data_IF_057378246855
#
_entry.id   IF_057378246855
#
_cell.length_a   1.000
_cell.length_b   1.000
_cell.length_c   1.000
_cell.angle_alpha   90.00
_cell.angle_beta   90.00
_cell.angle_gamma   90.00
#
_symmetry.space_group_name_H-M   'P 1'
#
loop_
_entity.id
_entity.type
_entity.pdbx_description
1 polymer ?
#
# COMPACT_ATOMS: atom_id res chain seq x y z
N UNK A 1 20.56 2.33 -25.43
CA UNK A 1 19.76 3.60 -25.24
C UNK A 1 19.40 3.21 -23.81
N UNK A 2 19.42 3.78 -22.70
CA UNK A 2 18.93 3.72 -21.67
C UNK A 2 17.90 4.41 -21.23
N UNK A 3 16.97 4.49 -21.30
CA UNK A 3 15.68 5.24 -21.20
C UNK A 3 16.00 5.97 -19.97
N UNK A 4 15.98 6.97 -19.68
CA UNK A 4 15.88 8.08 -18.64
C UNK A 4 14.52 8.20 -17.60
N UNK A 5 14.50 7.29 -16.56
CA UNK A 5 13.67 7.33 -15.75
C UNK A 5 13.38 8.08 -15.32
N UNK A 6 12.34 9.04 -15.11
CA UNK A 6 12.55 10.39 -14.34
C UNK A 6 11.21 9.84 -13.38
N UNK A 7 11.82 10.06 -12.19
CA UNK A 7 10.95 10.54 -10.96
C UNK A 7 9.90 11.87 -10.42
N UNK A 8 9.29 11.90 -9.86
CA UNK A 8 8.31 12.93 -9.66
C UNK A 8 7.97 12.43 -8.32
N UNK A 9 8.57 13.53 -6.91
CA UNK A 9 7.76 13.31 -5.68
C UNK A 9 6.31 14.18 -5.50
N UNK A 10 5.76 13.24 -4.73
CA UNK A 10 4.40 13.80 -4.16
C UNK A 10 4.21 13.47 -2.43
N UNK A 11 3.99 15.25 -2.20
CA UNK A 11 3.62 15.36 -0.81
C UNK A 11 2.33 14.77 -0.61
N UNK A 12 1.92 14.07 0.19
CA UNK A 12 0.63 13.98 0.48
C UNK A 12 0.22 14.60 2.14
N UNK A 13 -0.71 15.36 2.75
CA UNK A 13 -0.72 15.56 3.81
C UNK A 13 -2.28 15.28 4.22
N UNK A 14 -2.63 14.50 5.58
CA UNK A 14 -3.96 14.08 5.23
C UNK A 14 -3.67 14.65 7.39
N UNK A 15 -4.46 15.46 7.85
CA UNK A 15 -4.41 15.99 8.92
C UNK A 15 -2.72 16.17 9.67
N UNK A 16 -2.62 15.63 11.20
CA UNK A 16 -1.32 15.87 11.17
C UNK A 16 0.00 14.53 10.92
N UNK A 17 -0.33 13.89 10.09
CA UNK A 17 0.64 13.04 9.02
C UNK A 17 1.01 13.53 7.88
N UNK A 18 2.70 13.52 7.73
CA UNK A 18 2.96 14.02 5.82
C UNK A 18 3.60 12.73 5.47
N UNK A 19 3.09 12.49 4.84
CA UNK A 19 4.00 11.08 3.64
C UNK A 19 4.50 11.47 2.42
N UNK A 20 5.50 10.92 2.07
CA UNK A 20 6.08 11.30 0.82
C UNK A 20 5.94 10.15 0.03
N UNK A 21 6.31 10.28 -1.61
CA UNK A 21 5.81 9.23 -2.11
C UNK A 21 6.74 9.46 -3.25
N UNK A 22 7.78 8.45 -3.57
CA UNK A 22 8.32 8.49 -4.86
C UNK A 22 7.36 7.72 -6.17
N UNK A 23 7.15 8.72 -7.18
CA UNK A 23 6.39 8.17 -8.41
C UNK A 23 6.80 7.92 -9.50
N UNK A 24 6.81 7.17 -10.59
CA UNK A 24 7.44 6.72 -12.02
C UNK A 24 6.55 8.42 -12.92
N UNK A 25 7.64 9.00 -13.65
CA UNK A 25 6.65 10.05 -14.20
C UNK A 25 5.55 9.51 -15.40
N UNK A 26 4.58 10.00 -14.91
CA UNK A 26 3.11 10.01 -15.67
C UNK A 26 2.74 9.09 -15.29
N UNK A 27 2.91 8.50 -14.03
CA UNK A 27 1.78 8.02 -13.02
C UNK A 27 0.52 9.01 -12.23
N UNK A 28 -0.49 8.28 -12.31
CA UNK A 28 -1.38 9.02 -11.27
C UNK A 28 -1.48 8.12 -10.51
N UNK A 29 -1.54 9.08 -8.77
CA UNK A 29 -2.05 8.38 -7.91
C UNK A 29 -3.46 8.35 -7.43
N UNK A 30 -4.51 7.40 -8.18
CA UNK A 30 -5.76 7.20 -7.23
C UNK A 30 -5.79 7.64 -6.01
N UNK A 31 -5.92 8.02 -5.27
CA UNK A 31 -6.27 8.14 -3.61
C UNK A 31 -8.21 8.15 -3.61
N UNK A 32 -8.60 7.09 -3.21
CA UNK A 32 -9.28 6.72 -2.97
C UNK A 32 -10.11 6.32 -1.43
N UNK A 33 -11.25 7.55 -0.92
CA UNK A 33 -11.48 7.51 0.36
C UNK A 33 -10.64 8.02 1.86
N UNK A 34 -11.42 9.49 2.18
CA UNK A 34 -11.37 9.63 3.55
C UNK A 34 -9.97 10.89 3.40
N UNK A 35 -10.93 11.64 3.32
CA UNK A 35 -9.80 13.40 3.49
C UNK A 35 -8.01 13.07 3.69
N UNK A 36 -7.91 12.61 2.74
CA UNK A 36 -6.32 13.07 1.98
C UNK A 36 -6.37 14.25 1.31
N UNK A 37 -6.45 15.61 1.55
CA UNK A 37 -6.63 16.59 0.49
C UNK A 37 -5.18 16.57 -0.02
N UNK A 38 -4.79 16.31 -1.13
CA UNK A 38 -3.49 16.20 -1.70
C UNK A 38 -3.76 17.56 -2.95
N UNK A 39 -2.79 18.48 -2.08
CA UNK A 39 -2.50 19.40 -2.63
C UNK A 39 -1.59 19.22 -3.90
N UNK A 40 -2.11 18.78 -4.88
CA UNK A 40 -1.30 18.12 -5.62
C UNK A 40 -0.45 19.58 -6.45
N UNK A 41 0.76 18.90 -6.83
CA UNK A 41 2.22 19.27 -7.29
C UNK A 41 2.86 20.51 -7.16
N UNK A 42 3.99 20.39 -6.45
CA UNK A 42 5.22 21.25 -6.31
C UNK A 42 6.35 20.54 -6.97
N UNK A 43 6.72 20.94 -8.00
CA UNK A 43 7.68 20.42 -8.52
C UNK A 43 8.94 21.41 -7.35
N UNK A 44 10.29 20.45 -7.01
CA UNK A 44 11.40 20.67 -6.38
C UNK A 44 12.09 21.00 -7.40
N UNK A 45 12.28 22.13 -7.51
CA UNK A 45 13.77 22.94 -8.59
C UNK A 45 15.39 21.74 -7.48
N UNK A 46 15.28 20.90 -8.38
CA UNK A 46 16.96 20.47 -8.36
C UNK A 46 17.72 21.68 -9.25
N UNK A 47 18.40 22.61 -8.48
CA UNK A 47 19.26 23.06 -10.14
C UNK A 47 20.29 22.56 -10.62
N UNK A 48 20.21 22.42 -11.53
CA UNK A 48 21.02 21.65 -12.34
C UNK A 48 22.33 22.77 -12.76
N UNK A 49 23.36 22.84 -12.30
CA UNK A 49 24.50 23.67 -12.69
C UNK A 49 24.41 23.43 -14.03
N UNK A 50 24.14 24.51 -15.24
CA UNK A 50 24.84 24.34 -16.67
C UNK A 50 23.31 24.32 -17.44
N UNK A 51 22.35 25.69 -17.43
CA UNK A 51 21.61 25.80 -18.26
C UNK A 51 21.86 25.26 -19.63
N UNK A 52 20.10 24.87 -19.79
CA UNK A 52 19.63 25.18 -20.82
C UNK A 52 18.07 24.45 -20.97
N UNK A 53 17.27 25.31 -21.21
CA UNK A 53 16.07 25.09 -21.63
C UNK A 53 14.76 25.29 -20.49
N UNK A 54 13.33 25.66 -21.21
CA UNK A 54 12.51 26.91 -21.00
C UNK A 54 12.52 27.04 -19.53
N UNK A 55 11.58 28.00 -18.98
CA UNK A 55 10.65 28.36 -18.06
C UNK A 55 9.32 27.53 -18.30
N UNK A 56 8.31 27.64 -17.12
CA UNK A 56 6.73 27.44 -17.82
C UNK A 56 6.50 27.93 -16.37
N UNK A 57 5.54 28.60 -16.37
CA UNK A 57 4.36 29.71 -15.49
C UNK A 57 3.34 29.17 -15.06
N UNK A 58 3.34 28.93 -13.89
CA UNK A 58 2.14 28.41 -12.81
C UNK A 58 1.02 28.72 -13.25
N UNK A 59 -0.32 28.68 -13.28
CA UNK A 59 -1.59 29.23 -12.99
C UNK A 59 -2.40 28.08 -12.12
N UNK A 60 -3.54 28.62 -11.05
CA UNK A 60 -3.82 28.16 -9.81
C UNK A 60 -5.17 27.46 -9.65
N UNK A 61 -4.90 26.17 -9.29
CA UNK A 61 -6.68 25.56 -9.04
C UNK A 61 -7.86 25.78 -7.52
N UNK A 62 -8.82 26.11 -8.12
CA UNK A 62 -10.46 25.91 -7.54
C UNK A 62 -10.77 24.85 -7.03
N UNK A 63 -11.17 24.28 -5.85
CA UNK A 63 -11.56 23.59 -5.49
C UNK A 63 -13.09 23.65 -4.69
N UNK A 64 -14.59 22.99 -5.57
CA UNK A 64 -15.70 23.45 -4.96
C UNK A 64 -16.36 22.23 -4.24
N UNK A 65 -16.87 22.64 -2.78
CA UNK A 65 -17.37 21.43 -1.77
C UNK A 65 -18.84 20.75 -2.14
N UNK A 66 -18.70 19.40 -2.49
CA UNK A 66 -20.18 18.78 -2.59
C UNK A 66 -20.18 18.19 -0.86
N UNK A 67 -21.47 18.75 -0.25
CA UNK A 67 -21.93 18.30 0.88
C UNK A 67 -22.93 16.72 0.60
N UNK A 68 -22.93 15.56 1.10
CA UNK A 68 -23.66 14.51 0.76
C UNK A 68 -24.09 14.27 2.21
N UNK A 69 -25.33 14.13 2.38
CA UNK A 69 -26.14 13.96 3.89
C UNK A 69 -25.91 13.00 5.20
N UNK A 70 -26.00 12.77 6.26
CA UNK A 70 -25.87 12.21 6.97
C UNK A 70 -25.77 10.14 6.54
N UNK A 71 -24.95 10.22 6.75
CA UNK A 71 -23.85 8.50 6.33
C UNK A 71 -24.71 7.72 7.34
N UNK A 72 -25.50 6.37 7.13
CA UNK A 72 -25.45 5.22 8.01
C UNK A 72 -24.18 5.06 9.05
N UNK A 73 -24.64 5.51 10.50
CA UNK A 73 -23.52 5.12 11.05
C UNK A 73 -22.81 4.24 11.11
N UNK A 74 -21.80 4.38 10.46
CA UNK A 74 -20.12 3.09 10.26
C UNK A 74 -19.59 3.61 11.82
N UNK A 75 -19.87 2.57 12.36
CA UNK A 75 -19.37 2.37 13.71
C UNK A 75 -17.42 1.51 13.45
N UNK A 76 -16.56 2.65 13.71
CA UNK A 76 -15.34 2.95 13.34
C UNK A 76 -14.67 1.34 13.72
N UNK A 77 -14.03 0.44 13.25
CA UNK A 77 -13.45 -0.79 13.71
C UNK A 77 -12.82 -0.23 15.09
N UNK A 78 -12.41 -0.96 16.15
CA UNK A 78 -11.56 -0.75 16.73
C UNK A 78 -10.17 -1.19 16.69
N UNK A 79 -10.30 -2.11 16.09
CA UNK A 79 -8.67 -2.41 15.26
C UNK A 79 -9.17 -2.67 13.93
N UNK A 80 -7.87 -2.44 12.81
CA UNK A 80 -7.38 -2.86 11.65
C UNK A 80 -6.38 -2.96 11.09
N UNK A 81 -6.55 -3.66 10.10
CA UNK A 81 -5.05 -3.45 9.23
C UNK A 81 -5.59 -3.24 7.68
N UNK A 82 -4.72 -2.31 7.26
CA UNK A 82 -5.09 -2.16 5.58
C UNK A 82 -3.59 -2.94 4.88
N UNK A 83 -4.15 -3.87 4.40
CA UNK A 83 -2.65 -4.21 3.15
C UNK A 83 -2.42 -3.65 2.12
N UNK A 84 -1.38 -3.09 1.99
CA UNK A 84 -1.39 -2.04 0.61
C UNK A 84 0.15 -4.03 -0.29
N UNK A 85 -0.59 -4.32 -1.52
CA UNK A 85 0.29 -5.30 -2.11
C UNK A 85 0.59 -4.31 -3.46
N UNK A 86 2.28 -4.76 -3.32
CA UNK A 86 2.21 -4.05 -4.68
C UNK A 86 3.25 -5.54 -5.27
N UNK A 87 3.01 -5.69 -6.50
CA UNK A 87 3.31 -6.77 -7.02
C UNK A 87 4.31 -6.25 -8.31
N UNK A 88 5.60 -6.22 -8.12
CA UNK A 88 6.42 -6.66 -8.86
C UNK A 88 7.16 -7.28 -9.84
N UNK A 89 6.21 -8.28 -9.86
CA UNK A 89 6.40 -9.80 -10.41
C UNK A 89 6.11 -9.66 -11.83
N UNK A 90 5.97 -10.00 -12.83
CA UNK A 90 5.57 -10.10 -14.26
C UNK A 90 4.47 -11.12 -14.05
N UNK A 91 4.30 -11.13 -13.62
CA UNK A 91 3.22 -12.34 -13.30
C UNK A 91 1.78 -11.93 -12.13
N UNK A 92 0.77 -12.35 -12.82
CA UNK A 92 -0.83 -11.91 -12.03
C UNK A 92 -0.92 -12.71 -10.33
N UNK A 93 -0.93 -12.67 -9.51
CA UNK A 93 -1.30 -12.68 -8.64
C UNK A 93 -2.83 -13.07 -8.38
N UNK A 94 -3.55 -14.20 -7.88
CA UNK A 94 -5.19 -14.56 -7.82
C UNK A 94 -5.09 -15.23 -6.61
N UNK A 95 -5.97 -14.38 -6.52
CA UNK A 95 -6.69 -14.58 -4.98
C UNK A 95 -6.96 -15.94 -4.85
N UNK A 96 -6.82 -16.94 -3.58
CA UNK A 96 -6.90 -18.26 -3.19
C UNK A 96 -7.62 -18.21 -2.09
N UNK A 97 -7.61 -17.44 -0.78
CA UNK A 97 -8.07 -17.83 0.04
C UNK A 97 -7.61 -16.16 1.19
N UNK A 98 -9.05 -16.47 1.68
CA UNK A 98 -9.38 -15.54 3.26
C UNK A 98 -9.62 -16.35 3.99
N UNK A 99 -8.97 -16.52 5.14
CA UNK A 99 -9.37 -17.38 6.50
C UNK A 99 -9.49 -16.33 7.87
N UNK A 100 -10.13 -16.40 8.31
CA UNK A 100 -10.13 -15.40 9.53
C UNK A 100 -10.49 -15.80 10.97
N UNK A 101 -9.45 -16.09 12.23
CA UNK A 101 -9.67 -16.54 13.28
C UNK A 101 -10.28 -15.57 14.51
N UNK A 102 -10.00 -14.22 13.96
CA UNK A 102 -10.92 -12.77 14.59
C UNK A 102 -11.20 -12.00 13.53
N UNK A 103 -12.27 -11.28 13.12
CA UNK A 103 -12.71 -9.63 12.77
C UNK A 103 -13.50 -10.58 11.87
N UNK A 104 -13.45 -9.61 10.72
CA UNK A 104 -13.85 -9.39 9.18
C UNK A 104 -13.62 -8.87 8.14
N UNK A 105 -13.53 -9.24 7.04
CA UNK A 105 -12.74 -8.47 5.80
C UNK A 105 -14.28 -6.89 6.25
N UNK A 106 -13.19 -5.72 5.66
CA UNK A 106 -13.84 -4.79 5.58
C UNK A 106 -14.73 -4.24 4.44
N UNK A 107 -15.78 -3.92 4.59
CA UNK A 107 -17.21 -3.79 3.29
C UNK A 107 -16.40 -2.77 2.43
N UNK A 108 -16.58 -3.57 1.25
CA UNK A 108 -15.75 -3.08 -0.21
C UNK A 108 -14.55 -2.65 -0.12
N UNK A 109 -13.88 -3.40 1.08
CA UNK A 109 -11.93 -3.55 0.90
C UNK A 109 -11.47 -4.99 0.72
N UNK A 110 -12.35 -6.17 0.00
CA UNK A 110 -12.09 -7.27 0.08
C UNK A 110 -10.93 -7.84 -0.74
N UNK A 111 -9.67 -8.16 -0.38
CA UNK A 111 -8.49 -9.07 -1.40
C UNK A 111 -9.11 -8.99 -2.83
N UNK A 112 -8.71 -8.36 -3.73
CA UNK A 112 -9.39 -8.53 -5.04
C UNK A 112 -9.01 -9.85 -5.42
N UNK A 113 -9.37 -10.12 -6.12
CA UNK A 113 -9.62 -11.39 -6.77
C UNK A 113 -8.06 -11.88 -8.10
N UNK A 114 -7.36 -10.58 -8.54
CA UNK A 114 -6.52 -10.18 -9.47
C UNK A 114 -5.78 -9.32 -8.84
N UNK A 115 -4.31 -9.59 -8.54
CA UNK A 115 -3.47 -8.41 -8.67
C UNK A 115 -2.32 -8.49 -9.63
N UNK A 116 -2.92 -7.40 -10.67
CA UNK A 116 -1.62 -8.03 -12.02
C UNK A 116 -0.38 -7.95 -11.55
N UNK A 117 0.61 -8.05 -12.94
CA UNK A 117 2.10 -8.02 -12.56
C UNK A 117 2.00 -6.47 -12.88
N UNK A 118 3.14 -6.10 -11.92
CA UNK A 118 3.51 -4.66 -12.06
C UNK A 118 2.72 -3.57 -11.33
N UNK A 119 1.47 -4.07 -10.64
CA UNK A 119 0.30 -3.23 -9.98
C UNK A 119 0.57 -3.83 -8.19
N UNK A 120 -0.01 -2.54 -8.00
CA UNK A 120 -0.57 -2.33 -6.65
C UNK A 120 -1.80 -2.41 -6.44
N UNK A 121 -2.18 -3.06 -5.11
CA UNK A 121 -4.01 -3.54 -4.60
C UNK A 121 -4.01 -3.46 -3.52
N UNK A 122 -4.64 -2.92 -2.90
CA UNK A 122 -5.05 -2.68 -1.49
C UNK A 122 -6.00 -3.87 -1.39
N UNK A 123 -6.61 -4.38 0.09
CA UNK A 123 -7.88 -4.51 0.72
C UNK A 123 -7.74 -4.39 2.97
N UNK A 124 -8.35 -4.43 3.50
CA UNK A 124 -8.22 -4.31 4.42
C UNK A 124 -9.25 -5.40 5.69
N UNK A 125 -8.67 -5.73 6.57
CA UNK A 125 -9.41 -6.50 7.50
C UNK A 125 -9.72 -5.52 8.80
N UNK A 126 -10.86 -5.84 9.64
CA UNK A 126 -11.66 -5.18 10.90
C UNK A 126 -11.90 -5.83 11.98
N UNK A 127 -11.51 -5.60 12.95
CA UNK A 127 -12.23 -6.25 14.20
C UNK A 127 -13.73 -6.31 14.18
N UNK A 128 -14.30 -7.48 14.61
CA UNK A 128 -15.68 -7.37 14.58
C UNK A 128 -15.99 -8.07 15.94
N UNK A 129 -16.56 -6.79 16.92
CA UNK A 129 -17.35 -7.35 18.01
C UNK A 129 -16.80 -6.57 19.38
N UNK A 130 -16.87 -6.94 20.58
CA UNK A 130 -16.58 -6.30 21.71
C UNK A 130 -14.64 -6.40 22.32
N UNK A 131 -14.04 -5.77 22.18
CA UNK A 131 -12.83 -6.29 22.38
C UNK A 131 -12.00 -7.38 21.82
N UNK A 132 -12.28 -7.25 20.49
CA UNK A 132 -11.64 -8.61 19.56
C UNK A 132 -10.97 -7.50 18.83
N UNK A 133 -9.45 -8.48 18.28
CA UNK A 133 -8.83 -7.85 17.59
C UNK A 133 -8.86 -8.20 15.73
N UNK A 134 -8.11 -8.42 15.04
CA UNK A 134 -8.03 -8.60 13.96
C UNK A 134 -7.17 -9.96 13.69
N UNK A 135 -7.19 -11.30 13.15
CA UNK A 135 -5.96 -12.03 12.92
C UNK A 135 -6.65 -12.93 12.11
N UNK A 136 -5.90 -13.31 10.94
CA UNK A 136 -6.00 -13.72 9.43
C UNK A 136 -5.19 -14.13 8.68
N UNK A 137 -5.27 -14.70 7.91
CA UNK A 137 -4.67 -15.28 6.73
C UNK A 137 -5.02 -14.83 5.32
N UNK A 138 -4.49 -14.09 4.66
CA UNK A 138 -4.52 -13.93 2.97
C UNK A 138 -3.48 -14.75 2.24
N UNK A 139 -4.08 -15.44 1.09
CA UNK A 139 -3.89 -15.85 0.06
C UNK A 139 -3.66 -15.93 -1.39
N UNK A 140 -2.27 -15.40 -2.24
CA UNK A 140 -2.61 -15.62 -3.10
C UNK A 140 -1.61 -16.40 -4.21
N UNK A 141 -1.93 -17.16 -5.40
CA UNK A 141 -1.18 -17.89 -6.28
C UNK A 141 -0.27 -17.09 -7.08
N UNK A 142 0.73 -16.99 -6.83
CA UNK A 142 1.89 -16.54 -7.53
C UNK A 142 2.39 -16.88 -9.00
N UNK A 143 2.34 -18.42 -9.17
CA UNK A 143 2.18 -19.06 -10.25
C UNK A 143 2.06 -20.18 -10.30
N UNK A 144 1.88 -21.67 -11.29
CA UNK A 144 1.16 -22.83 -11.27
C UNK A 144 1.43 -23.51 -9.83
N UNK A 145 2.08 -23.16 -9.15
CA UNK A 145 2.94 -24.19 -8.04
C UNK A 145 2.88 -23.36 -6.61
N UNK A 146 2.99 -22.07 -6.69
CA UNK A 146 4.09 -21.49 -5.27
C UNK A 146 2.92 -20.04 -5.01
N UNK A 147 2.42 -19.90 -3.79
CA UNK A 147 1.44 -18.72 -3.02
C UNK A 147 2.31 -18.11 -2.07
N UNK A 148 1.76 -16.61 -2.32
CA UNK A 148 2.30 -15.48 -1.44
C UNK A 148 1.33 -15.78 -0.34
N UNK A 149 1.47 -15.79 0.92
CA UNK A 149 1.07 -15.91 2.28
C UNK A 149 0.87 -14.85 3.00
N UNK A 150 -0.01 -14.06 3.89
CA UNK A 150 0.33 -13.12 4.30
C UNK A 150 -1.08 -13.31 5.21
N UNK A 151 0.05 -13.30 6.78
CA UNK A 151 -0.43 -13.88 7.61
C UNK A 151 -0.45 -12.31 8.87
N UNK A 152 -1.25 -12.03 9.23
CA UNK A 152 -1.83 -10.63 10.17
C UNK A 152 -2.48 -11.12 11.49
N UNK A 153 -2.23 -10.44 12.18
CA UNK A 153 -2.45 -10.70 13.79
C UNK A 153 -2.43 -9.03 14.26
N UNK A 154 -3.39 -8.46 14.69
CA UNK A 154 -3.28 -7.10 15.00
C UNK A 154 -4.85 -7.20 16.72
N UNK A 155 -4.32 -7.32 17.70
CA UNK A 155 -4.75 -7.97 18.96
C UNK A 155 -5.32 -6.81 19.32
N UNK A 156 -6.54 -6.70 20.35
CA UNK A 156 -7.44 -5.76 20.57
C UNK A 156 -6.64 -5.30 22.15
N UNK A 157 -5.82 -6.26 22.45
CA UNK A 157 -4.22 -5.65 23.81
C UNK A 157 -3.16 -6.86 23.55
N UNK A 158 -2.35 -5.85 23.05
CA UNK A 158 -0.72 -6.39 22.30
C UNK A 158 -0.57 -5.65 21.35
N UNK A 159 0.78 -6.21 21.13
CA UNK A 159 1.56 -5.96 19.91
C UNK A 159 1.03 -6.51 18.50
N UNK A 160 1.16 -5.59 17.32
CA UNK A 160 1.07 -6.58 16.08
C UNK A 160 2.31 -7.55 15.68
N UNK A 161 1.38 -8.40 14.63
CA UNK A 161 2.34 -9.61 14.13
C UNK A 161 1.71 -9.97 12.84
N UNK A 162 3.09 -9.57 12.18
CA UNK A 162 2.94 -9.74 10.40
C UNK A 162 4.13 -10.77 9.94
N UNK A 163 3.47 -12.20 9.23
CA UNK A 163 4.31 -12.90 9.02
C UNK A 163 4.06 -12.91 6.66
N UNK A 164 4.70 -12.66 6.08
CA UNK A 164 4.74 -12.61 4.49
C UNK A 164 5.69 -13.48 4.12
N UNK A 165 4.94 -14.70 3.41
CA UNK A 165 6.18 -15.24 2.42
C UNK A 165 5.45 -16.01 1.49
N UNK A 166 6.35 -16.62 0.35
CA UNK A 166 6.28 -17.43 -0.55
C UNK A 166 6.31 -18.78 -0.30
N UNK A 167 5.19 -19.51 -0.26
CA UNK A 167 5.32 -21.13 -0.24
C UNK A 167 4.76 -21.66 -1.28
N UNK A 168 5.55 -22.73 -1.36
CA UNK A 168 5.63 -23.39 -2.72
C UNK A 168 7.07 -24.27 -3.09
N UNK A 169 6.64 -25.00 -4.44
CA UNK A 169 7.77 -25.63 -5.18
C UNK A 169 9.04 -24.75 -5.17
N UNK A 170 8.76 -23.37 -5.70
CA UNK A 170 9.80 -22.51 -6.56
C UNK A 170 9.32 -21.57 -5.59
N UNK A 171 9.32 -21.07 -3.92
CA UNK A 171 9.61 -20.57 -3.62
C UNK A 171 10.53 -19.42 -3.04
N UNK A 172 11.95 -20.30 -3.01
CA UNK A 172 12.85 -19.90 -3.31
C UNK A 172 13.86 -18.47 -5.05
N UNK A 173 12.22 -18.60 -5.70
CA UNK A 173 12.42 -17.30 -6.95
C UNK A 173 11.80 -16.17 -6.42
N UNK A 174 11.51 -15.93 -5.21
CA UNK A 174 10.46 -15.02 -4.98
C UNK A 174 10.94 -13.83 -3.57
N UNK A 175 11.11 -13.29 -3.71
CA UNK A 175 11.67 -12.26 -2.62
C UNK A 175 10.36 -11.68 -1.87
N UNK A 176 10.60 -11.02 -0.33
CA UNK A 176 9.43 -10.51 0.18
C UNK A 176 10.04 -9.31 0.81
N UNK A 177 10.09 -7.99 1.07
CA UNK A 177 10.10 -6.73 1.88
C UNK A 177 8.62 -6.67 2.25
N UNK A 178 8.67 -6.39 3.73
CA UNK A 178 7.00 -5.82 4.17
C UNK A 178 8.14 -4.83 5.28
N UNK A 179 6.99 -3.82 5.34
CA UNK A 179 7.20 -2.77 6.46
C UNK A 179 6.13 -2.80 7.04
N UNK A 180 6.04 -2.88 8.50
CA UNK A 180 4.69 -3.36 9.51
C UNK A 180 4.49 -1.70 9.81
N UNK A 181 3.05 -2.13 9.54
CA UNK A 181 2.60 -0.75 10.35
C UNK A 181 2.03 -1.50 12.07
N UNK A 182 2.08 -0.24 13.06
CA UNK A 182 1.99 -0.01 14.47
C UNK A 182 0.31 0.37 14.90
N UNK A 183 0.05 0.43 16.31
CA UNK A 183 -1.26 0.72 16.78
C UNK A 183 -2.64 -0.04 16.36
N UNK A 184 -3.70 0.92 16.45
CA UNK A 184 -5.02 0.27 16.57
C UNK A 184 -5.54 0.06 15.03
N UNK A 185 -5.18 0.95 14.15
CA UNK A 185 -4.90 0.90 12.69
C UNK A 185 -3.80 0.81 11.66
N UNK A 186 -3.19 -0.52 11.87
CA UNK A 186 -2.15 -0.47 11.52
C UNK A 186 -2.34 -0.45 9.67
N UNK A 187 -1.00 -0.14 8.99
CA UNK A 187 -1.08 -0.26 7.41
C UNK A 187 0.18 -1.69 6.89
N UNK A 188 0.05 -2.36 6.29
CA UNK A 188 1.40 -3.21 6.22
C UNK A 188 1.37 -3.30 4.78
N UNK A 189 3.15 -2.85 4.36
CA UNK A 189 3.21 -2.68 3.04
C UNK A 189 4.09 -3.79 2.64
N UNK A 190 3.15 -4.87 1.38
CA UNK A 190 4.19 -5.86 0.92
C UNK A 190 4.27 -5.44 -0.49
N UNK A 191 5.70 -5.70 -0.46
CA UNK A 191 6.46 -6.40 -1.99
C UNK A 191 7.04 -6.95 -2.27
N UNK A 192 6.15 -7.80 -3.22
CA UNK A 192 6.67 -9.14 -3.87
C UNK A 192 7.56 -9.00 -4.92
N UNK A 193 8.93 -9.74 -4.72
CA UNK A 193 9.79 -9.17 -6.45
C UNK A 193 10.13 -10.85 -6.15
N UNK A 194 11.06 -10.93 -7.65
CA UNK A 194 11.70 -12.13 -8.12
C UNK A 194 13.22 -11.83 -7.33
N UNK A 195 13.48 -12.94 -6.49
CA UNK A 195 14.91 -13.51 -5.86
C UNK A 195 15.74 -13.75 -7.72
N UNK A 196 16.40 -12.63 -7.33
CA UNK A 196 17.40 -11.70 -8.90
C UNK A 196 18.90 -12.12 -7.65
N UNK A 197 18.96 -12.38 -6.86
CA UNK A 197 20.72 -12.27 -6.61
C UNK A 197 21.19 -11.15 -6.49
N UNK A 198 20.05 -10.26 -5.95
CA UNK A 198 21.20 -8.66 -5.81
C UNK A 198 20.45 -7.28 -6.09
N UNK A 199 18.83 -7.06 -6.08
CA UNK A 199 18.29 -5.96 -6.74
C UNK A 199 18.04 -5.02 -4.73
N UNK A 200 18.91 -4.52 -5.00
CA UNK A 200 18.93 -3.81 -3.40
C UNK A 200 17.64 -2.53 -3.48
N UNK A 201 17.51 -2.36 -2.62
CA UNK A 201 16.30 -1.21 -1.96
C UNK A 201 16.70 -0.84 -0.37
N UNK A 202 16.92 1.00 -0.26
CA UNK A 202 17.05 1.12 1.32
C UNK A 202 15.79 1.77 2.06
N UNK A 203 15.54 1.01 2.74
CA UNK A 203 14.78 0.94 4.31
C UNK A 203 15.34 2.16 4.70
N UNK A 204 14.34 3.73 4.79
CA UNK A 204 14.39 4.39 5.60
C UNK A 204 13.57 4.35 7.04
N UNK A 205 14.29 3.48 7.78
CA UNK A 205 13.05 3.32 9.24
C UNK A 205 13.54 4.61 9.69
N UNK A 206 12.61 5.88 10.10
CA UNK A 206 12.40 6.78 10.44
C UNK A 206 11.73 6.55 12.21
N UNK A 207 13.09 5.56 12.84
CA UNK A 207 12.84 5.70 14.10
C UNK A 207 13.45 7.41 14.69
N UNK A 208 12.71 7.75 15.12
CA UNK A 208 12.70 8.60 16.27
C UNK A 208 11.30 9.71 16.77
#
# INVERSE_FOLDING_TARGET
>A
MVDDIKYEFALCDSGTRRREFLLNSGEQVLVVNEEIQCIRCREIDLEAENNLLPMFKLTSCLGNRYKTGPDPIQMTPARSVQVFLINTTNMDLNHRSTTLDQGRVTTNQTPPDIIPAGQTKHFQLESQGFRTGVEGTVSYRIDGTTNLVIYMDNPYMGLNSYKVYPDGPNADQYDVTKGNGDGANAELIVILSWDSNGVFWIVHDKDS
#
